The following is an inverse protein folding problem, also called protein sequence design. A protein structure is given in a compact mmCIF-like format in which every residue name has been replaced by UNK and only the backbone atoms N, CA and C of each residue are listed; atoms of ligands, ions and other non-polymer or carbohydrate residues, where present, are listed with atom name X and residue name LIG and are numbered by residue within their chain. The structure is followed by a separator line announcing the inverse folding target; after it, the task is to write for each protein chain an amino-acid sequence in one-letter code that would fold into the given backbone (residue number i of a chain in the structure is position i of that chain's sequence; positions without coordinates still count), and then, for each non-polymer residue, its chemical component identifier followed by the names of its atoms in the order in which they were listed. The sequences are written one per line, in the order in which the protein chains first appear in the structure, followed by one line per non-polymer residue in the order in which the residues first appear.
data_IF_264556955341
#
_entry.id   IF_264556955341
#
_cell.length_a   1.000
_cell.length_b   1.000
_cell.length_c   1.000
_cell.angle_alpha   90.00
_cell.angle_beta   90.00
_cell.angle_gamma   90.00
#
_symmetry.space_group_name_H-M   'P 1'
#
loop_
_entity.id
_entity.type
_entity.pdbx_description
1 polymer ?
#
# COMPACT_ATOMS: atom_id res chain seq x y z
N UNK A 1 -6.00 24.24 -0.59
CA UNK A 1 -5.32 23.54 -1.98
C UNK A 1 -4.15 21.94 -1.54
N UNK A 2 -3.82 21.98 0.16
CA UNK A 2 -3.14 20.90 0.28
C UNK A 2 -3.97 19.44 0.27
N UNK A 3 -5.00 19.46 0.51
CA UNK A 3 -6.03 18.51 0.23
C UNK A 3 -6.02 17.66 -1.09
N UNK A 4 -6.05 18.33 -2.09
CA UNK A 4 -6.36 17.85 -3.08
C UNK A 4 -4.97 17.09 -3.65
N UNK A 5 -3.75 17.93 -3.50
CA UNK A 5 -2.31 17.53 -3.69
C UNK A 5 -1.89 15.98 -2.88
N UNK A 6 -2.42 16.25 -1.26
CA UNK A 6 -2.51 14.66 -0.57
C UNK A 6 -3.03 13.63 -1.49
N UNK A 7 -4.78 13.93 -2.00
CA UNK A 7 -5.23 13.51 -2.30
C UNK A 7 -4.85 12.50 -3.87
N UNK A 8 -4.10 13.43 -4.70
CA UNK A 8 -3.58 12.68 -5.51
C UNK A 8 -2.10 12.20 -4.97
N UNK A 9 -1.75 12.76 -4.19
CA UNK A 9 -0.22 11.74 -3.80
C UNK A 9 -0.07 10.60 -3.66
N UNK A 10 -1.67 9.99 -2.44
CA UNK A 10 -2.22 8.98 -2.30
C UNK A 10 -3.02 8.18 -3.23
N UNK A 11 -3.31 8.60 -4.21
CA UNK A 11 -3.61 7.86 -5.29
C UNK A 11 -2.40 7.45 -6.76
N UNK A 12 -0.86 8.54 -6.61
CA UNK A 12 -0.22 8.01 -7.54
C UNK A 12 0.54 6.73 -6.39
N UNK A 13 0.69 6.98 -4.85
CA UNK A 13 1.13 5.98 -4.39
C UNK A 13 1.00 4.69 -4.46
N UNK A 14 -0.55 4.59 -4.46
CA UNK A 14 -1.25 3.16 -4.88
C UNK A 14 -0.95 2.55 -6.09
N UNK A 15 -1.21 3.49 -7.15
CA UNK A 15 -1.18 2.88 -8.67
C UNK A 15 0.59 2.60 -8.92
N UNK A 16 1.35 2.91 -7.99
CA UNK A 16 3.09 2.92 -8.35
C UNK A 16 3.05 1.92 -7.20
N UNK A 17 2.58 1.61 -5.88
CA UNK A 17 2.94 0.65 -5.14
C UNK A 17 2.66 -0.60 -5.92
N UNK A 18 0.90 -1.16 -6.35
CA UNK A 18 0.81 -2.13 -7.36
C UNK A 18 1.92 -2.21 -7.92
N UNK A 19 2.31 -1.32 -9.08
CA UNK A 19 3.49 -1.52 -9.97
C UNK A 19 4.56 -2.16 -9.43
N UNK A 20 5.31 -1.64 -8.51
CA UNK A 20 6.21 -1.56 -7.82
C UNK A 20 6.56 -3.42 -6.81
N UNK A 21 5.34 -3.54 -6.27
CA UNK A 21 5.31 -4.64 -5.47
C UNK A 21 5.16 -6.09 -6.47
N UNK A 22 4.72 -6.15 -7.82
CA UNK A 22 4.23 -7.15 -8.62
C UNK A 22 6.27 -7.51 -9.22
N UNK A 23 7.06 -6.95 -8.67
CA UNK A 23 8.50 -7.01 -9.15
C UNK A 23 9.30 -7.20 -8.17
N UNK A 24 9.13 -6.56 -7.09
CA UNK A 24 9.77 -6.92 -5.83
C UNK A 24 9.49 -7.81 -4.51
N UNK A 25 10.56 -7.95 -3.68
CA UNK A 25 10.03 -9.24 -2.35
C UNK A 25 9.49 -8.29 -1.57
N UNK A 26 7.78 -8.85 -0.86
CA UNK A 26 7.24 -7.73 0.03
C UNK A 26 8.57 -6.86 0.80
N UNK A 27 9.21 -7.72 1.28
CA UNK A 27 10.20 -7.77 2.52
C UNK A 27 10.55 -6.17 2.22
N UNK A 28 11.53 -6.36 1.38
CA UNK A 28 12.55 -5.29 0.49
C UNK A 28 11.54 -4.05 0.16
N UNK A 29 10.10 -4.19 -0.45
CA UNK A 29 9.60 -3.18 -0.50
C UNK A 29 9.07 -2.47 0.76
N UNK A 30 9.17 -3.14 1.77
CA UNK A 30 8.60 -2.97 3.51
C UNK A 30 9.60 -2.29 3.98
N UNK A 31 10.73 -2.69 3.90
CA UNK A 31 12.20 -1.69 4.16
C UNK A 31 12.21 -0.38 3.65
N UNK A 32 12.49 -0.33 2.04
CA UNK A 32 12.25 1.04 1.54
C UNK A 32 11.40 1.72 2.27
N UNK A 33 9.88 1.49 2.15
CA UNK A 33 9.15 2.22 2.32
C UNK A 33 9.18 2.91 3.97
N UNK A 34 9.40 2.17 4.66
CA UNK A 34 9.87 2.56 6.10
C UNK A 34 11.00 3.16 5.82
N UNK A 35 12.10 2.96 5.68
CA UNK A 35 13.28 4.36 5.19
C UNK A 35 12.65 5.50 4.33
N UNK A 36 12.16 5.66 3.67
CA UNK A 36 11.68 6.32 2.58
C UNK A 36 10.99 7.55 3.65
N UNK A 37 10.29 7.14 4.54
CA UNK A 37 8.86 7.73 5.21
C UNK A 37 10.17 8.58 6.07
N UNK A 38 11.13 7.66 7.03
CA UNK A 38 11.72 8.32 7.96
C UNK A 38 12.72 9.22 7.12
N UNK A 39 13.05 8.98 5.98
CA UNK A 39 14.04 10.18 5.52
C UNK A 39 13.43 11.70 4.96
N UNK A 40 11.80 11.20 4.82
CA UNK A 40 11.25 12.35 4.34
C UNK A 40 10.37 12.98 5.47
N UNK A 41 10.48 12.52 6.81
CA UNK A 41 10.25 12.76 8.08
C UNK A 41 11.13 13.51 8.56
N UNK A 42 12.13 13.03 8.67
CA UNK A 42 13.47 14.35 9.14
C UNK A 42 13.57 15.74 8.47
N UNK A 43 13.69 15.66 6.74
CA UNK A 43 13.11 16.89 6.45
C UNK A 43 12.20 17.90 6.98
N UNK A 44 10.49 17.12 6.83
CA UNK A 44 9.78 17.72 6.90
C UNK A 44 9.84 18.21 8.45
N UNK A 45 10.53 17.97 9.36
CA UNK A 45 10.67 18.24 10.97
C UNK A 45 11.96 19.62 10.89
N UNK A 46 12.95 19.31 9.75
CA UNK A 46 14.11 20.51 9.93
C UNK A 46 13.06 21.71 9.41
N UNK A 47 12.39 21.77 8.27
CA UNK A 47 11.39 22.85 7.72
C UNK A 47 10.29 23.60 8.50
N UNK A 48 10.29 22.30 10.05
CA UNK A 48 8.83 22.88 10.58
C UNK A 48 9.65 24.15 11.88
N UNK A 49 11.11 24.03 11.79
CA UNK A 49 12.05 24.62 12.88
C UNK A 49 11.11 24.16 14.11
N UNK A 50 10.79 23.32 14.35
CA UNK A 50 11.24 22.23 15.67
C UNK A 50 12.61 21.92 16.45
N UNK A 51 12.92 21.89 17.55
CA UNK A 51 14.06 22.12 18.00
C UNK A 51 14.33 20.41 18.26
N UNK A 52 15.08 19.99 17.47
CA UNK A 52 15.56 18.28 17.65
C UNK A 52 16.52 18.23 19.08
N UNK A 53 16.20 17.84 20.12
CA UNK A 53 17.19 17.14 20.89
C UNK A 53 17.23 15.74 20.63
N UNK A 54 18.56 14.79 20.40
CA UNK A 54 18.64 13.57 20.69
C UNK A 54 18.86 13.13 22.08
N UNK A 55 17.24 13.31 22.52
CA UNK A 55 17.48 12.97 24.14
C UNK A 55 15.71 12.08 23.93
N UNK A 56 15.83 11.14 25.08
CA UNK A 56 14.70 10.60 25.55
C UNK A 56 13.65 11.44 26.07
N UNK A 57 13.63 12.36 26.06
CA UNK A 57 12.45 13.82 26.59
C UNK A 57 11.33 13.84 26.10
N UNK A 58 10.23 13.40 26.12
CA UNK A 58 8.74 13.44 25.56
C UNK A 58 8.88 14.55 25.21
N UNK A 59 8.99 15.28 24.93
CA UNK A 59 8.31 16.86 24.05
C UNK A 59 9.51 17.34 23.34
N UNK A 60 10.78 17.25 23.66
CA UNK A 60 11.80 17.51 22.41
C UNK A 60 12.34 16.92 21.86
N UNK A 61 12.80 15.48 22.58
CA UNK A 61 13.16 14.19 22.42
C UNK A 61 12.78 13.73 21.18
N UNK A 62 14.31 12.98 19.81
CA UNK A 62 13.47 12.08 19.29
C UNK A 62 13.33 10.57 19.17
N UNK A 63 13.93 10.31 20.58
CA UNK A 63 13.25 8.95 21.39
C UNK A 63 12.40 9.53 22.45
N UNK A 64 11.41 10.53 22.46
CA UNK A 64 10.84 10.83 23.58
C UNK A 64 9.70 9.89 23.68
N UNK A 65 9.35 8.88 22.32
CA UNK A 65 8.19 7.87 22.23
C UNK A 65 8.46 6.68 23.22
N UNK A 66 10.25 6.50 23.77
CA UNK A 66 10.54 5.39 24.58
C UNK A 66 10.70 5.46 25.95
N UNK A 67 9.72 6.10 26.49
CA UNK A 67 9.41 6.80 28.31
C UNK A 67 8.49 5.22 28.20
N UNK A 68 9.28 4.66 29.67
CA UNK A 68 8.78 3.49 30.19
C UNK A 68 7.18 2.96 30.37
N UNK A 69 6.45 4.25 30.02
CA UNK A 69 5.36 4.38 31.00
C UNK A 69 4.31 3.94 29.38
N UNK A 70 5.08 4.39 27.87
CA UNK A 70 4.33 4.33 26.33
C UNK A 70 4.76 3.89 25.82
N UNK A 71 6.01 2.83 25.98
CA UNK A 71 6.71 2.45 24.68
C UNK A 71 6.21 1.19 24.04
N UNK A 72 5.31 0.64 25.11
CA UNK A 72 4.00 -0.06 24.66
C UNK A 72 3.16 -0.28 24.00
N UNK A 73 2.61 0.67 23.80
CA UNK A 73 1.40 1.12 23.29
C UNK A 73 2.00 1.53 22.05
N UNK A 74 3.21 2.61 21.79
CA UNK A 74 2.89 2.77 20.42
C UNK A 74 3.76 1.93 20.17
N UNK A 75 4.89 0.75 20.02
CA UNK A 75 4.98 -0.09 19.39
C UNK A 75 3.58 -0.89 19.09
N UNK A 76 2.86 -1.05 19.83
CA UNK A 76 1.63 -1.88 18.91
C UNK A 76 0.94 -0.41 18.13
N UNK A 77 0.91 0.34 17.94
CA UNK A 77 0.78 1.64 17.30
C UNK A 77 1.44 1.25 15.90
N UNK A 78 2.66 1.59 15.99
CA UNK A 78 3.58 1.07 15.19
C UNK A 78 3.94 -0.01 14.47
N UNK A 79 4.15 -1.18 15.58
CA UNK A 79 4.37 -2.39 14.48
C UNK A 79 3.16 -2.85 14.07
N UNK A 80 1.92 -3.00 15.07
CA UNK A 80 0.66 -3.58 14.37
C UNK A 80 -0.30 -2.81 13.61
N UNK A 81 -0.39 -1.56 13.72
CA UNK A 81 -1.71 -0.11 13.38
C UNK A 81 -0.86 0.04 12.01
N UNK A 82 0.53 0.16 11.91
CA UNK A 82 1.18 0.80 11.16
C UNK A 82 1.22 -0.57 10.13
N UNK A 83 2.37 -0.95 10.69
CA UNK A 83 3.21 -1.73 10.10
C UNK A 83 1.78 -3.11 9.36
N UNK A 84 1.53 -4.32 10.28
CA UNK A 84 0.42 -4.97 9.91
C UNK A 84 -0.27 -4.15 9.09
N UNK A 85 -1.42 -3.04 9.30
CA UNK A 85 -2.11 -2.48 8.38
C UNK A 85 -1.64 -1.65 6.65
N UNK A 86 -0.85 -1.11 6.78
CA UNK A 86 -0.06 -1.13 5.15
C UNK A 86 0.46 -2.70 4.61
N UNK A 87 1.12 -3.44 5.57
CA UNK A 87 1.05 -4.90 4.78
C UNK A 87 -0.11 -5.67 4.31
N UNK A 88 -1.04 -5.49 4.76
CA UNK A 88 -2.34 -5.36 4.57
C UNK A 88 -3.13 -5.13 3.50
N UNK A 89 -2.95 -4.21 3.54
CA UNK A 89 -3.48 -3.08 2.09
C UNK A 89 -2.06 -3.68 1.11
N UNK A 90 -1.31 -3.54 1.34
CA UNK A 90 -0.48 -3.82 0.00
C UNK A 90 -0.69 -5.38 -0.14
N UNK A 91 -1.03 -6.09 0.34
CA UNK A 91 -1.11 -7.43 0.16
C UNK A 91 -2.46 -7.72 -0.68
N UNK A 92 -3.88 -6.86 -0.21
CA UNK A 92 -4.77 -7.46 -0.77
C UNK A 92 -4.72 -6.41 -2.19
N UNK A 93 -3.85 -5.36 -2.61
CA UNK A 93 -3.79 -4.81 -3.82
C UNK A 93 -2.99 -5.59 -4.91
N UNK A 94 -2.59 -7.02 -4.68
CA UNK A 94 -1.77 -7.92 -5.18
C UNK A 94 -3.20 -8.80 -6.22
N UNK A 95 -4.04 -8.66 -5.38
CA UNK A 95 -5.61 -9.69 -5.51
C UNK A 95 -6.12 -8.67 -6.52
N UNK A 96 -6.83 -7.90 -5.44
CA UNK A 96 -7.81 -6.86 -6.21
C UNK A 96 -7.63 -5.40 -7.02
N UNK A 97 -8.35 -4.91 -7.68
CA UNK A 97 -7.87 -3.58 -8.34
C UNK A 97 -7.82 -2.44 -7.07
N UNK A 98 -7.12 -1.05 -7.38
CA UNK A 98 -6.86 -0.23 -6.65
C UNK A 98 -8.26 0.69 -6.18
N UNK A 99 -9.08 0.25 -7.03
CA UNK A 99 -10.65 1.08 -6.87
C UNK A 99 -10.86 0.36 -5.29
N UNK A 100 -11.29 -1.18 -5.00
CA UNK A 100 -11.58 -1.90 -3.95
C UNK A 100 -10.90 -1.58 -2.98
N UNK A 101 -8.93 -1.31 -2.96
CA UNK A 101 -8.55 -0.77 -1.77
C UNK A 101 -8.77 0.67 -1.51
N UNK A 102 -9.36 1.28 -2.27
CA UNK A 102 -9.65 2.77 -2.02
C UNK A 102 -10.85 3.21 -1.25
N UNK A 103 -11.81 2.44 -1.66
CA UNK A 103 -13.54 2.64 -1.31
C UNK A 103 -13.49 1.18 0.38
N UNK A 104 -12.17 0.53 0.67
CA UNK A 104 -12.14 -0.15 1.97
C UNK A 104 -11.12 0.75 2.94
N UNK A 105 -10.60 1.78 2.22
CA UNK A 105 -10.14 2.60 3.42
C UNK A 105 -10.86 3.90 3.59
N UNK A 106 -12.10 4.47 2.76
CA UNK A 106 -12.94 5.43 2.94
C UNK A 106 -13.61 4.44 4.00
N UNK A 107 -14.01 3.28 4.12
CA UNK A 107 -15.05 2.46 4.87
C UNK A 107 -14.01 2.59 6.60
N UNK A 108 -12.99 2.48 6.69
CA UNK A 108 -11.95 2.82 7.43
C UNK A 108 -12.27 4.23 8.67
N UNK A 109 -12.68 5.43 8.59
CA UNK A 109 -13.05 6.32 9.32
C UNK A 109 -14.83 5.87 9.78
N UNK A 110 -15.43 5.61 8.77
CA UNK A 110 -17.02 5.29 9.16
C UNK A 110 -16.92 4.20 10.59
N UNK A 111 -16.13 2.76 10.18
CA UNK A 111 -15.97 1.84 11.55
C UNK A 111 -15.24 2.25 12.41
N UNK A 112 -13.93 3.38 12.43
CA UNK A 112 -13.47 3.96 13.80
C UNK A 112 -14.76 5.04 14.49
N UNK A 113 -15.59 5.97 14.04
CA UNK A 113 -16.50 6.37 14.52
C UNK A 113 -17.53 5.48 15.12
N UNK A 114 -17.91 4.59 14.13
CA UNK A 114 -18.72 3.27 15.03
C UNK A 114 -17.95 2.87 16.35
N UNK A 115 -16.96 2.25 16.44
CA UNK A 115 -16.52 2.02 17.50
C UNK A 115 -16.11 3.06 18.69
N UNK A 116 -15.58 4.02 18.27
CA UNK A 116 -15.98 5.42 19.20
C UNK A 116 -17.23 5.41 19.71
N UNK A 117 -18.37 5.20 18.93
CA UNK A 117 -19.86 5.78 19.61
C UNK A 117 -19.43 4.49 20.49
N UNK A 118 -19.44 3.22 20.63
CA UNK A 118 -19.89 1.95 21.37
C UNK A 118 -18.62 2.11 22.76
N UNK A 119 -17.67 2.83 22.28
CA UNK A 119 -16.81 3.03 23.80
C UNK A 119 -16.76 4.09 24.58
N UNK A 120 -17.07 5.76 23.93
CA UNK A 120 -16.55 6.75 24.84
C UNK A 120 -18.32 7.38 24.99
N UNK A 121 -19.37 6.87 24.28
CA UNK A 121 -20.60 6.91 25.08
C UNK A 121 -21.42 8.53 24.35
N UNK A 122 -21.37 9.59 23.94
CA UNK A 122 -21.81 10.06 23.12
C UNK A 122 -21.59 9.46 21.72
N UNK A 123 -22.85 10.24 21.45
CA UNK A 123 -23.15 9.57 19.51
C UNK A 123 -22.35 10.55 18.99
N UNK A 124 -22.05 10.38 17.65
CA UNK A 124 -20.70 11.00 16.68
C UNK A 124 -22.07 12.28 16.47
N UNK A 125 -21.76 13.05 15.98
CA UNK A 125 -22.59 14.16 15.08
C UNK A 125 -22.87 14.11 14.33
N UNK A 126 -24.39 14.55 13.67
CA UNK A 126 -25.32 14.55 13.20
C UNK A 126 -24.92 14.57 11.57
N UNK A 127 -23.31 15.11 11.53
CA UNK A 127 -23.13 15.30 9.97
C UNK A 127 -22.25 14.38 9.82
N UNK A 128 -21.58 13.72 11.33
CA UNK A 128 -20.81 12.20 10.86
C UNK A 128 -21.51 11.40 10.50
N UNK A 129 -22.82 11.11 10.82
CA UNK A 129 -23.46 9.88 10.67
C UNK A 129 -24.15 10.11 9.13
N UNK A 130 -24.43 11.63 8.72
CA UNK A 130 -24.84 11.35 7.23
C UNK A 130 -23.30 11.23 6.51
N UNK A 131 -22.36 11.81 6.72
CA UNK A 131 -21.21 11.23 5.94
C UNK A 131 -20.63 9.98 5.82
N UNK A 132 -20.71 8.92 7.19
CA UNK A 132 -20.85 6.98 7.46
C UNK A 132 -21.60 7.10 6.54
N UNK A 133 -22.93 7.20 6.48
CA UNK A 133 -24.22 6.32 5.70
C UNK A 133 -24.01 6.94 3.91
N UNK A 134 -23.18 8.04 3.38
CA UNK A 134 -23.15 8.21 2.22
C UNK A 134 -21.92 7.60 1.66
N UNK A 135 -20.75 7.38 3.06
CA UNK A 135 -19.83 6.43 2.51
C UNK A 135 -19.98 4.61 2.49
N UNK A 136 -20.64 4.80 3.28
CA UNK A 136 -21.53 2.98 3.13
C UNK A 136 -21.97 2.67 1.94
N UNK A 137 -23.03 3.34 1.57
CA UNK A 137 -23.65 3.60 0.31
C UNK A 137 -22.84 3.15 -1.09
N UNK A 138 -21.47 3.97 -1.02
CA UNK A 138 -20.85 4.17 -1.92
C UNK A 138 -20.08 2.64 -2.18
N UNK A 139 -19.60 2.12 -0.44
CA UNK A 139 -19.25 1.21 -0.98
C UNK A 139 -19.77 -0.25 -1.38
N UNK A 140 -21.02 -0.21 -1.11
CA UNK A 140 -21.92 -1.15 -1.50
C UNK A 140 -22.12 -1.29 -3.00
N UNK A 141 -22.73 -0.05 -3.75
CA UNK A 141 -22.47 0.66 -4.70
C UNK A 141 -21.12 -0.23 -5.78
N UNK A 142 -19.84 0.27 -5.36
CA UNK A 142 -18.87 0.14 -5.73
C UNK A 142 -18.50 -1.33 -5.73
N UNK A 143 -18.88 -2.22 -4.69
CA UNK A 143 -19.23 -3.68 -4.71
C UNK A 143 -20.03 -4.36 -5.65
N UNK A 144 -21.06 -3.81 -5.80
CA UNK A 144 -22.34 -4.41 -6.68
C UNK A 144 -22.03 -4.09 -8.47
N UNK A 145 -21.04 -2.83 -8.31
CA UNK A 145 -20.80 -2.70 -9.60
C UNK A 145 -19.72 -3.71 -10.21
N UNK A 146 -18.56 -3.91 -9.25
CA UNK A 146 -17.64 -4.76 -9.27
C UNK A 146 -17.97 -6.23 -9.96
N UNK A 147 -19.16 -6.90 -9.02
CA UNK A 147 -19.56 -8.00 -8.62
C UNK A 147 -20.58 -8.38 -10.09
N UNK A 148 -20.52 -7.48 -10.74
CA UNK A 148 -21.57 -7.53 -11.67
C UNK A 148 -20.97 -6.83 -13.64
N UNK A 149 -19.34 -6.97 -13.51
CA UNK A 149 -18.86 -7.00 -14.42
C UNK A 149 -18.18 -8.61 -14.55
N UNK A 150 -18.95 -9.11 -16.02
CA UNK A 150 -18.51 -10.54 -15.98
C UNK A 150 -17.18 -10.08 -16.79
N UNK A 151 -16.31 -11.36 -16.36
CA UNK A 151 -14.92 -11.26 -16.46
C UNK A 151 -14.36 -11.10 -18.22
N UNK A 152 -14.87 -10.20 -18.83
CA UNK A 152 -14.09 -9.47 -20.09
C UNK A 152 -13.17 -8.95 -19.94
N UNK A 153 -12.07 -9.20 -19.17
CA UNK A 153 -10.42 -8.17 -19.46
C UNK A 153 -9.69 -10.19 -19.61
N UNK A 154 -9.32 -10.17 -21.13
CA UNK A 154 -8.61 -11.07 -21.08
C UNK A 154 -7.53 -10.04 -20.61
N UNK A 155 -6.85 -11.14 -19.63
CA UNK A 155 -5.06 -10.23 -19.38
C UNK A 155 -3.84 -10.46 -20.73
N UNK A 156 -4.02 -9.46 -20.93
CA UNK A 156 -3.04 -9.06 -22.06
C UNK A 156 -1.70 -9.71 -21.57
N UNK A 157 -1.67 -10.87 -21.28
CA UNK A 157 -0.34 -11.62 -22.08
C UNK A 157 0.08 -10.91 -22.89
N UNK A 158 1.48 -9.95 -22.50
CA UNK A 158 2.14 -9.82 -23.67
C UNK A 158 2.80 -10.98 -23.72
N UNK A 159 2.94 -11.95 -25.33
CA UNK A 159 3.97 -12.77 -25.47
C UNK A 159 4.74 -12.13 -25.06
N UNK A 160 5.78 -12.64 -24.46
CA UNK A 160 7.35 -12.54 -24.33
C UNK A 160 7.31 -13.10 -25.91
N UNK A 161 8.08 -12.10 -26.71
CA UNK A 161 8.72 -12.56 -27.91
C UNK A 161 9.81 -13.44 -27.74
N UNK A 162 9.59 -14.62 -27.74
CA UNK A 162 10.75 -15.96 -27.96
C UNK A 162 11.40 -15.54 -29.20
N UNK A 163 12.28 -15.14 -28.98
CA UNK A 163 13.52 -14.32 -29.94
C UNK A 163 13.88 -16.10 -30.01
N UNK A 164 13.61 -16.03 -31.46
CA UNK A 164 14.38 -17.33 -32.73
C UNK A 164 15.49 -17.92 -31.95
N UNK A 165 15.49 -18.55 -30.98
CA UNK A 165 17.04 -19.38 -31.30
C UNK A 165 16.88 -20.37 -32.60
N UNK A 166 16.24 -19.99 -33.58
CA UNK A 166 16.82 -20.79 -35.10
C UNK A 166 18.07 -20.64 -35.17
N UNK A 167 18.81 -21.36 -34.33
CA UNK A 167 20.77 -21.87 -34.88
C UNK A 167 20.15 -23.39 -35.77
N UNK A 168 20.09 -23.28 -36.53
CA UNK A 168 20.33 -24.53 -37.54
C UNK A 168 20.41 -25.84 -37.44
N UNK A 169 19.86 -26.95 -37.91
CA UNK A 169 19.66 -28.12 -37.45
C UNK A 169 21.04 -28.90 -38.83
N UNK A 170 22.33 -29.18 -37.78
CA UNK A 170 23.45 -29.90 -38.44
C UNK A 170 23.21 -30.91 -39.62
N UNK A 171 23.61 -30.92 -40.99
CA UNK A 171 23.14 -31.62 -41.56
C UNK A 171 24.22 -32.48 -41.34
N UNK A 172 23.59 -34.25 -41.61
CA UNK A 172 24.71 -35.15 -41.33
C UNK A 172 25.56 -35.14 -42.56
N UNK A 173 27.11 -35.53 -41.98
CA UNK A 173 28.06 -35.22 -43.01
C UNK A 173 28.34 -37.10 -43.30
N UNK A 174 28.02 -37.67 -44.42
CA UNK A 174 27.94 -38.26 -45.32
C UNK A 174 29.24 -38.57 -46.01
N UNK A 175 29.89 -39.08 -44.96
CA UNK A 175 31.68 -39.49 -45.96
C UNK A 175 31.52 -40.99 -45.96
N UNK A 176 30.83 -41.04 -47.20
CA UNK A 176 31.13 -43.02 -47.99
C UNK A 176 32.24 -42.78 -48.52
N UNK A 177 33.32 -43.38 -48.17
CA UNK A 177 34.63 -44.27 -48.97
C UNK A 177 34.60 -43.94 -50.25
N UNK A 178 35.95 -44.29 -50.13
CA UNK A 178 36.48 -44.42 -51.47
C UNK A 178 38.11 -44.44 -51.00
N UNK A 179 38.37 -45.28 -51.09
CA UNK A 179 39.94 -46.75 -51.25
C UNK A 179 40.84 -45.85 -50.98
N UNK A 180 41.76 -47.16 -50.01
CA UNK A 180 43.24 -47.38 -50.69
C UNK A 180 43.06 -49.31 -49.37
#
# INVERSE_FOLDING_TARGET
MVGLTGAAGAMLYLVQAKRIQSRLNFMVFMWCHSVAVCLILLPTMIAKGETFEFSTHPTVGLLGWATSTRWLLELFLVGVCDFVGAMGYLRVLQYFEPIVVSTTMLLEPTLASLLEATVSGPLPSVHAMMGSLVVAAGVVLVYITNTNQPSSQPRRHSPQITRSNEFMPRKPLNYGTIVV
#
